data_IF_606758840459
#
_entry.id   IF_606758840459
#
_cell.length_a   1.000
_cell.length_b   1.000
_cell.length_c   1.000
_cell.angle_alpha   90.00
_cell.angle_beta   90.00
_cell.angle_gamma   90.00
#
_symmetry.space_group_name_H-M   'P 1'
#
loop_
_entity.id
_entity.type
_entity.pdbx_description
1 polymer ?
#
# COMPACT_ATOMS: atom_id res chain seq x y z
N UNK A 1 -8.79 -7.17 -20.93
CA UNK A 1 -9.26 -6.51 -21.01
C UNK A 1 -9.26 -4.60 -19.80
N UNK A 2 -8.36 -4.11 -20.51
CA UNK A 2 -8.35 -2.82 -19.08
C UNK A 2 -9.32 -1.88 -19.87
N UNK A 3 -10.16 -1.61 -18.79
CA UNK A 3 -10.92 -0.46 -18.84
C UNK A 3 -10.64 0.58 -17.91
N UNK A 4 -10.16 1.54 -18.67
CA UNK A 4 -9.47 2.80 -18.56
C UNK A 4 -10.57 3.26 -17.61
N UNK A 5 -9.96 4.21 -16.20
CA UNK A 5 -10.50 4.57 -15.36
C UNK A 5 -11.30 5.91 -16.09
N UNK A 6 -12.36 5.25 -16.45
CA UNK A 6 -13.67 6.31 -16.83
C UNK A 6 -13.84 7.72 -16.32
N UNK A 7 -13.52 9.30 -16.34
CA UNK A 7 -13.77 10.29 -16.07
C UNK A 7 -15.21 9.93 -16.38
N UNK A 8 -16.07 10.44 -15.73
CA UNK A 8 -17.58 10.80 -15.86
C UNK A 8 -17.42 12.36 -16.88
N UNK A 9 -18.77 12.10 -18.25
CA UNK A 9 -19.34 12.92 -19.11
C UNK A 9 -18.71 14.44 -18.54
N UNK A 10 -18.51 14.56 -17.71
CA UNK A 10 -18.60 16.21 -16.74
C UNK A 10 -16.91 16.01 -16.63
N UNK A 11 -15.54 15.34 -17.10
CA UNK A 11 -14.64 15.72 -16.65
C UNK A 11 -13.85 15.28 -15.13
N UNK A 12 -14.70 14.79 -14.40
CA UNK A 12 -15.07 14.53 -12.80
C UNK A 12 -14.46 13.19 -12.74
N UNK A 13 -13.96 12.95 -11.28
CA UNK A 13 -14.05 11.26 -11.06
C UNK A 13 -15.68 10.63 -10.82
N UNK A 14 -15.57 9.67 -11.45
CA UNK A 14 -16.68 8.63 -10.95
C UNK A 14 -16.88 8.63 -9.21
N UNK A 15 -18.04 8.62 -9.30
CA UNK A 15 -18.34 7.73 -7.51
C UNK A 15 -17.94 6.73 -7.26
N UNK A 16 -17.34 5.59 -8.25
CA UNK A 16 -17.01 4.89 -7.95
C UNK A 16 -15.32 4.40 -7.91
N UNK A 17 -15.03 5.48 -9.26
CA UNK A 17 -13.67 5.84 -8.70
C UNK A 17 -13.14 6.10 -7.57
N UNK A 18 -13.88 7.16 -6.70
CA UNK A 18 -13.64 8.25 -5.77
C UNK A 18 -13.76 6.64 -4.57
N UNK A 19 -14.52 5.79 -4.01
CA UNK A 19 -14.34 5.02 -3.42
C UNK A 19 -13.26 3.86 -3.39
N UNK A 20 -13.00 3.58 -4.96
CA UNK A 20 -11.76 2.98 -4.94
C UNK A 20 -10.55 3.45 -4.13
N UNK A 21 -10.31 4.82 -4.57
CA UNK A 21 -9.56 5.59 -4.14
C UNK A 21 -9.03 5.51 -2.99
N UNK A 22 -10.48 5.56 -2.58
CA UNK A 22 -10.16 5.75 -0.73
C UNK A 22 -10.07 4.16 -0.08
N UNK A 23 -10.43 3.32 -0.61
CA UNK A 23 -10.30 1.89 -0.03
C UNK A 23 -9.07 1.36 -0.71
N UNK A 24 -8.32 1.74 -1.56
CA UNK A 24 -6.86 1.54 -1.94
C UNK A 24 -6.85 0.48 -3.62
N UNK A 25 -7.87 0.67 -3.69
CA UNK A 25 -8.09 -0.50 -4.78
C UNK A 25 -7.83 -0.46 -6.08
N UNK A 26 -7.78 0.88 -6.50
CA UNK A 26 -7.60 0.81 -7.75
C UNK A 26 -5.93 0.44 -8.04
N UNK A 27 -5.76 0.17 -9.48
CA UNK A 27 -4.64 -0.13 -10.08
C UNK A 27 -3.69 1.25 -10.26
N UNK A 28 -2.43 1.40 -10.34
CA UNK A 28 -1.42 2.25 -9.86
C UNK A 28 -1.73 3.03 -10.76
N UNK A 29 -1.52 2.79 -12.29
CA UNK A 29 -1.86 3.84 -13.25
C UNK A 29 -2.87 4.49 -12.70
N UNK A 30 -4.60 3.84 -12.81
CA UNK A 30 -5.51 4.14 -12.30
C UNK A 30 -5.20 5.41 -11.00
N UNK A 31 -4.87 5.05 -9.70
CA UNK A 31 -4.44 6.19 -9.02
C UNK A 31 -3.76 7.58 -9.09
N UNK A 32 -2.49 7.12 -10.20
CA UNK A 32 -1.83 8.34 -10.38
C UNK A 32 -2.45 8.84 -11.13
N UNK A 33 -3.16 8.77 -12.12
CA UNK A 33 -4.16 9.93 -12.47
C UNK A 33 -5.37 10.58 -11.80
N UNK A 34 -5.59 9.60 -10.99
CA UNK A 34 -6.85 10.01 -9.75
C UNK A 34 -6.06 11.29 -9.14
N UNK A 35 -4.88 10.88 -8.43
CA UNK A 35 -4.07 11.49 -7.59
C UNK A 35 -3.72 13.09 -8.49
N UNK A 36 -3.19 12.41 -9.72
CA UNK A 36 -2.86 14.11 -10.49
C UNK A 36 -4.34 15.06 -10.73
N UNK A 37 -5.85 14.59 -10.59
CA UNK A 37 -6.83 14.71 -11.38
C UNK A 37 -7.01 15.69 -9.81
N UNK A 38 -6.85 14.99 -8.49
CA UNK A 38 -6.95 16.01 -6.93
C UNK A 38 -6.32 17.23 -6.71
N UNK A 39 -5.23 17.42 -7.59
CA UNK A 39 -4.32 18.73 -7.50
C UNK A 39 -4.81 19.85 -8.25
N UNK A 40 -5.68 19.72 -9.31
CA UNK A 40 -6.58 20.67 -10.05
C UNK A 40 -7.78 21.31 -9.93
N UNK A 41 -8.32 20.02 -9.45
CA UNK A 41 -10.09 19.81 -9.08
C UNK A 41 -10.53 19.93 -7.55
N UNK A 42 -10.99 20.94 -6.94
CA UNK A 42 -10.93 20.88 -5.65
C UNK A 42 -12.34 19.79 -5.25
N UNK A 43 -13.86 19.82 -6.27
CA UNK A 43 -14.67 19.39 -5.97
C UNK A 43 -14.63 17.58 -6.00
N UNK A 44 -13.60 16.72 -6.54
CA UNK A 44 -13.04 15.96 -6.71
C UNK A 44 -12.21 16.06 -5.24
N UNK A 45 -11.59 16.75 -4.83
CA UNK A 45 -11.10 16.86 -3.58
C UNK A 45 -12.13 16.72 -2.25
N UNK A 46 -13.12 17.36 -2.58
CA UNK A 46 -13.97 17.60 -1.72
C UNK A 46 -15.14 15.98 -1.35
N UNK A 47 -15.03 15.51 -2.65
CA UNK A 47 -16.04 14.27 -2.38
C UNK A 47 -14.91 12.81 -1.94
N UNK A 48 -13.64 13.22 -2.06
CA UNK A 48 -12.90 12.35 -1.31
C UNK A 48 -12.62 12.63 -0.01
N UNK A 49 -12.96 13.43 -0.17
CA UNK A 49 -12.41 14.00 2.02
C UNK A 49 -13.76 13.58 2.49
N UNK A 50 -15.21 13.09 1.89
CA UNK A 50 -16.84 13.07 2.62
C UNK A 50 -16.71 11.72 2.51
N UNK A 51 -15.92 10.92 1.72
CA UNK A 51 -15.81 9.81 1.76
C UNK A 51 -15.18 8.94 2.27
N UNK A 52 -13.47 9.51 2.46
CA UNK A 52 -12.64 8.92 3.79
C UNK A 52 -13.23 8.98 5.03
N UNK A 53 -13.80 10.38 5.22
CA UNK A 53 -14.82 10.78 6.39
C UNK A 53 -15.98 9.51 6.95
N UNK A 54 -17.15 9.14 5.75
CA UNK A 54 -17.55 7.88 5.48
C UNK A 54 -16.88 6.52 5.72
N UNK A 55 -15.71 6.30 5.12
CA UNK A 55 -15.34 5.26 5.78
C UNK A 55 -14.74 5.08 6.87
N UNK A 56 -13.91 6.24 7.62
CA UNK A 56 -13.71 6.14 8.82
C UNK A 56 -14.79 5.84 10.38
N UNK A 57 -16.08 6.80 9.90
CA UNK A 57 -17.34 6.64 10.95
C UNK A 57 -17.39 4.68 10.66
N UNK A 58 -17.61 4.06 9.46
CA UNK A 58 -17.31 2.92 9.60
C UNK A 58 -16.88 1.97 9.92
N UNK A 59 -15.70 2.58 10.09
CA UNK A 59 -14.37 1.59 11.03
C UNK A 59 -14.61 1.86 11.86
N UNK A 60 -14.91 3.18 12.68
CA UNK A 60 -15.14 3.39 14.18
C UNK A 60 -16.26 2.89 14.74
N UNK A 61 -17.29 2.32 14.08
CA UNK A 61 -18.36 2.25 14.76
C UNK A 61 -18.50 1.03 14.78
N UNK A 62 -17.66 0.24 14.51
CA UNK A 62 -17.26 -1.07 15.01
C UNK A 62 -16.35 -1.44 16.32
N UNK A 63 -16.81 -1.74 17.80
CA UNK A 63 -16.17 -2.35 18.56
C UNK A 63 -14.71 -3.01 18.33
N UNK A 64 -13.65 -2.04 18.92
CA UNK A 64 -12.23 -3.07 18.25
C UNK A 64 -12.09 -4.48 19.17
N UNK A 65 -13.04 -4.44 20.53
CA UNK A 65 -12.67 -5.04 21.23
C UNK A 65 -13.83 -6.37 20.82
N UNK A 66 -14.87 -6.04 20.10
CA UNK A 66 -15.79 -6.88 19.24
C UNK A 66 -14.99 -7.69 18.08
N UNK A 67 -13.98 -7.26 17.54
CA UNK A 67 -13.36 -7.50 16.62
C UNK A 67 -12.03 -8.53 16.70
N UNK A 68 -12.41 -10.03 17.39
CA UNK A 68 -11.12 -10.94 17.33
C UNK A 68 -10.87 -11.87 16.49
N UNK A 69 -9.62 -11.90 15.68
CA UNK A 69 -9.29 -13.22 14.91
C UNK A 69 -9.36 -14.48 15.60
N UNK A 70 -9.55 -15.55 15.21
CA UNK A 70 -9.45 -17.13 15.67
C UNK A 70 -8.29 -17.01 16.09
N UNK A 71 -7.72 -17.24 17.31
CA UNK A 71 -6.59 -18.18 18.02
C UNK A 71 -5.80 -18.99 17.06
N UNK A 72 -6.66 -19.49 15.61
CA UNK A 72 -6.20 -20.45 15.05
C UNK A 72 -5.49 -20.09 13.44
N UNK A 73 -6.08 -18.64 13.31
CA UNK A 73 -5.58 -17.72 12.68
C UNK A 73 -4.55 -17.30 12.87
N UNK A 74 -4.39 -16.43 14.40
CA UNK A 74 -3.38 -16.13 14.55
C UNK A 74 -1.97 -16.86 14.91
N UNK A 75 -1.98 -18.11 15.42
CA UNK A 75 -1.20 -18.86 15.36
C UNK A 75 -0.73 -19.18 14.02
N UNK A 76 -1.41 -19.09 12.92
CA UNK A 76 -1.25 -19.39 11.64
C UNK A 76 -0.25 -18.56 11.23
N UNK A 77 -0.31 -17.28 11.11
CA UNK A 77 -0.02 -15.77 10.90
C UNK A 77 1.68 -15.52 11.35
N UNK A 78 1.26 -16.36 12.85
CA UNK A 78 3.08 -15.98 13.71
C UNK A 78 3.80 -16.93 13.09
N UNK A 79 3.48 -18.25 12.39
CA UNK A 79 4.64 -19.21 11.99
C UNK A 79 4.54 -19.12 10.84
N UNK A 80 4.60 -18.16 9.96
CA UNK A 80 4.63 -18.07 8.18
C UNK A 80 6.00 -17.57 8.07
N UNK A 81 6.60 -16.78 9.17
CA UNK A 81 8.32 -16.66 8.64
C UNK A 81 8.94 -17.77 8.81
N UNK A 82 8.27 -19.07 9.39
CA UNK A 82 9.67 -20.49 9.51
C UNK A 82 8.89 -20.97 8.37
N UNK A 83 7.43 -21.08 7.87
CA UNK A 83 7.10 -21.62 6.93
C UNK A 83 7.92 -21.16 5.75
N UNK A 84 7.83 -20.09 5.54
CA UNK A 84 8.50 -19.37 4.31
C UNK A 84 10.05 -19.74 4.23
N UNK A 85 10.88 -19.47 5.20
CA UNK A 85 12.29 -20.05 5.23
C UNK A 85 12.71 -21.77 4.49
N UNK A 86 10.92 -22.38 5.12
CA UNK A 86 11.44 -23.97 4.37
C UNK A 86 11.40 -24.43 3.03
N UNK A 87 10.69 -23.01 1.85
CA UNK A 87 10.68 -23.25 0.78
C UNK A 87 12.22 -23.55 -0.12
N UNK A 88 12.04 -24.23 -0.74
CA UNK A 88 13.27 -24.44 -1.42
C UNK A 88 13.35 -23.07 -2.58
N UNK A 89 14.35 -22.82 -3.03
CA UNK A 89 15.10 -21.86 -3.55
C UNK A 89 14.75 -22.21 -4.91
N UNK A 90 13.93 -22.68 -5.90
CA UNK A 90 13.57 -22.84 -7.25
C UNK A 90 12.72 -21.42 -7.84
N UNK A 91 13.66 -20.88 -8.62
CA UNK A 91 13.01 -19.97 -9.19
C UNK A 91 11.71 -20.69 -10.60
N UNK A 92 11.18 -21.11 -10.14
CA UNK A 92 10.20 -21.54 -11.17
C UNK A 92 8.94 -20.31 -11.99
N UNK A 93 10.03 -20.46 -12.74
CA UNK A 93 9.06 -19.24 -13.98
C UNK A 93 7.76 -19.98 -14.91
N UNK A 94 6.92 -19.21 -13.37
CA UNK A 94 5.88 -19.29 -13.80
C UNK A 94 5.03 -18.20 -13.89
N UNK A 95 4.41 -17.58 -15.53
CA UNK A 95 4.12 -16.44 -16.20
C UNK A 95 3.42 -15.39 -14.83
N UNK A 96 4.33 -14.66 -14.48
CA UNK A 96 3.77 -13.15 -13.34
C UNK A 96 2.30 -12.90 -13.59
N UNK A 97 1.63 -12.79 -13.13
CA UNK A 97 0.57 -11.89 -12.35
C UNK A 97 1.15 -11.19 -11.78
N UNK A 98 1.04 -9.89 -11.92
CA UNK A 98 1.72 -8.95 -11.81
C UNK A 98 0.76 -8.21 -10.33
N UNK A 99 -0.08 -9.04 -9.87
CA UNK A 99 -1.02 -8.38 -9.10
C UNK A 99 -0.83 -8.86 -7.71
N UNK A 100 -0.19 -9.97 -7.81
CA UNK A 100 0.56 -10.76 -6.28
C UNK A 100 1.04 -9.95 -5.64
N UNK A 101 0.32 -9.67 -4.55
CA UNK A 101 1.36 -9.00 -3.18
C UNK A 101 2.25 -9.62 -2.91
N UNK A 102 3.78 -9.80 -2.71
CA UNK A 102 5.27 -10.14 -2.71
C UNK A 102 4.94 -10.54 -1.16
N UNK A 103 5.69 -11.61 -0.90
CA UNK A 103 5.81 -12.36 1.03
C UNK A 103 6.24 -11.11 1.80
N UNK A 104 7.07 -9.84 1.41
CA UNK A 104 6.95 -8.70 2.23
C UNK A 104 5.71 -7.58 2.70
N UNK A 105 4.29 -8.22 1.95
CA UNK A 105 3.11 -7.30 2.11
C UNK A 105 3.18 -6.23 1.24
N UNK A 106 4.26 -5.95 0.16
CA UNK A 106 4.62 -4.93 -1.02
C UNK A 106 4.32 -5.46 -2.07
N UNK A 107 3.41 -4.70 -2.87
CA UNK A 107 2.73 -4.96 -3.96
C UNK A 107 3.73 -4.90 -4.97
N UNK A 108 4.44 -5.57 -5.45
CA UNK A 108 6.14 -5.89 -6.36
C UNK A 108 5.74 -4.68 -7.55
N UNK A 109 6.55 -3.78 -7.87
CA UNK A 109 6.47 -2.95 -8.81
C UNK A 109 6.60 -3.28 -10.19
N UNK A 110 5.70 -2.98 -11.14
CA UNK A 110 5.01 -3.80 -12.42
C UNK A 110 6.07 -2.84 -13.53
N UNK A 111 7.13 -2.33 -13.36
CA UNK A 111 7.71 -2.08 -14.30
C UNK A 111 9.32 -1.79 -13.72
N UNK A 112 10.06 -1.34 -14.71
CA UNK A 112 11.34 -1.90 -14.69
C UNK A 112 11.76 -0.83 -13.81
N UNK A 113 11.43 0.46 -13.61
CA UNK A 113 11.69 2.05 -13.17
C UNK A 113 11.43 1.76 -11.75
N UNK A 114 9.78 1.11 -11.63
CA UNK A 114 9.38 0.61 -10.38
C UNK A 114 10.21 0.28 -9.54
N UNK A 115 11.10 -0.93 -9.68
CA UNK A 115 11.76 -2.47 -9.74
C UNK A 115 12.98 -1.64 -8.82
N UNK A 116 14.01 -0.52 -9.80
CA UNK A 116 14.50 0.07 -9.80
C UNK A 116 14.44 1.53 -8.64
N UNK A 117 13.39 2.05 -8.20
CA UNK A 117 12.75 3.10 -7.14
C UNK A 117 13.21 2.18 -5.83
N UNK A 118 11.91 0.86 -6.06
CA UNK A 118 12.22 0.45 -4.92
C UNK A 118 13.75 -0.33 -4.15
N UNK A 119 14.20 -1.15 -5.16
CA UNK A 119 15.65 -0.99 -4.89
C UNK A 119 16.58 -0.08 -4.15
N UNK A 120 16.61 1.17 -5.15
CA UNK A 120 17.23 2.19 -4.46
C UNK A 120 16.82 2.59 -2.73
N UNK A 121 15.55 2.47 -2.34
CA UNK A 121 14.26 2.75 -1.41
C UNK A 121 15.58 1.71 -0.27
N UNK A 122 15.61 0.37 -0.19
CA UNK A 122 16.25 -0.96 0.16
C UNK A 122 17.37 -0.66 0.79
N UNK A 123 18.41 -0.06 -0.31
CA UNK A 123 19.57 0.19 -0.53
C UNK A 123 19.84 1.44 0.98
N UNK A 124 18.91 3.03 0.70
CA UNK A 124 18.63 3.46 1.65
C UNK A 124 18.33 3.55 3.24
N UNK A 125 17.79 2.29 3.31
CA UNK A 125 17.51 2.11 4.33
C UNK A 125 18.22 1.42 4.73
N UNK A 126 19.71 0.81 4.31
CA UNK A 126 20.37 0.06 5.28
C UNK A 126 21.68 0.72 5.32
N UNK A 127 22.11 2.26 4.73
CA UNK A 127 22.99 2.87 5.09
C UNK A 127 22.64 3.72 6.20
N UNK A 128 20.96 4.26 6.65
CA UNK A 128 20.97 4.38 7.67
C UNK A 128 20.62 4.06 8.90
N UNK A 129 20.42 2.65 8.55
CA UNK A 129 20.38 1.62 9.79
C UNK A 129 22.10 1.69 10.67
N UNK A 130 22.80 2.01 9.59
CA UNK A 130 24.29 1.92 10.17
C UNK A 130 25.09 3.40 10.70
N UNK A 131 24.18 4.44 10.79
CA UNK A 131 24.21 5.22 11.22
C UNK A 131 23.64 6.24 12.29
N UNK A 132 23.53 4.99 13.35
CA UNK A 132 22.68 5.68 14.69
C UNK A 132 23.27 5.15 15.64
N UNK A 133 25.01 5.69 15.85
CA UNK A 133 25.39 6.02 16.80
C UNK A 133 26.23 7.45 16.96
N UNK A 134 25.77 8.29 17.07
CA UNK A 134 26.60 9.16 17.63
C UNK A 134 26.32 9.54 19.17
N UNK A 135 27.70 9.13 20.10
CA UNK A 135 27.76 9.16 21.42
C UNK A 135 27.75 11.32 21.50
N UNK A 136 26.65 11.55 22.07
CA UNK A 136 26.35 12.55 23.32
C UNK A 136 27.78 12.89 24.24
N UNK A 137 29.08 13.36 24.03
CA UNK A 137 29.90 13.52 24.72
C UNK A 137 29.29 15.19 25.51
N UNK A 138 28.77 14.80 26.90
CA UNK A 138 28.32 15.92 27.88
C UNK A 138 29.76 15.98 28.66
N UNK A 139 30.30 17.64 28.02
CA UNK A 139 31.05 17.83 28.95
C UNK A 139 30.69 19.00 30.28
N UNK A 140 31.14 18.75 31.22
CA UNK A 140 31.37 19.60 32.26
C UNK A 140 30.83 20.73 32.97
N UNK A 141 30.54 20.66 34.04
CA UNK A 141 29.88 21.46 34.69
C UNK A 141 29.30 21.10 36.01
#
# INVERSE_FOLDING_TARGET
MSEVGKLSDVGHLTPEVVAALVDGELSRGAEHRARIHLVHCVECRDEVRAQRQASDRLRGSIPMDQLHASGSLLSRLVRIPDDCAQGDGTPQDAPLDSDTVGIDGCRRPDSITGRMAAAARKVQRRTTKGRAKSPRQRSEG
#
